data_IF_387080192100
#
_entry.id   IF_387080192100
#
_cell.length_a   1.000
_cell.length_b   1.000
_cell.length_c   1.000
_cell.angle_alpha   90.00
_cell.angle_beta   90.00
_cell.angle_gamma   90.00
#
_symmetry.space_group_name_H-M   'P 1'
#
loop_
_entity.id
_entity.type
_entity.pdbx_description
1 polymer ?
#
# COMPACT_ATOMS: atom_id res chain seq x y z
N UNK A 1 11.86 0.12 -5.92
CA UNK A 1 12.12 0.84 -5.17
C UNK A 1 12.69 1.74 -6.00
N UNK A 2 12.88 3.20 -5.94
CA UNK A 2 13.43 4.38 -6.14
C UNK A 2 12.50 5.66 -6.23
N UNK A 3 11.63 5.68 -6.34
CA UNK A 3 10.56 6.88 -5.72
C UNK A 3 11.35 7.82 -4.85
N UNK A 4 11.09 9.64 -5.31
CA UNK A 4 11.50 9.89 -4.22
C UNK A 4 9.89 10.71 -3.42
N UNK A 5 10.18 11.01 -2.16
CA UNK A 5 9.20 11.16 -1.54
C UNK A 5 7.73 11.90 -2.12
N UNK A 6 8.19 13.17 -2.83
CA UNK A 6 6.84 13.77 -3.69
C UNK A 6 6.37 13.12 -4.43
N UNK A 7 7.14 12.42 -5.50
CA UNK A 7 6.63 11.41 -6.80
C UNK A 7 5.89 10.18 -5.97
N UNK A 8 5.12 10.17 -4.81
CA UNK A 8 4.69 8.92 -4.12
C UNK A 8 2.95 9.72 -3.98
N UNK A 9 2.58 10.87 -3.94
CA UNK A 9 1.89 11.63 -4.34
C UNK A 9 0.96 11.94 -5.34
N UNK A 10 0.17 11.94 -5.83
CA UNK A 10 -0.42 12.50 -7.12
C UNK A 10 -2.17 13.03 -6.89
N UNK A 11 -2.04 14.14 -7.74
CA UNK A 11 -3.53 14.73 -7.35
C UNK A 11 -4.89 13.84 -7.04
N UNK A 12 -5.61 14.36 -5.86
CA UNK A 12 -6.95 13.75 -6.58
C UNK A 12 -8.20 14.16 -6.78
N UNK A 13 -9.16 13.44 -7.35
CA UNK A 13 -10.28 13.98 -7.71
C UNK A 13 -11.58 15.05 -7.35
N UNK A 14 -10.67 14.70 -5.60
CA UNK A 14 -11.51 15.61 -4.37
C UNK A 14 -10.63 16.27 -3.94
N UNK A 15 -11.26 17.32 -3.66
CA UNK A 15 -10.14 18.78 -3.73
C UNK A 15 -9.65 18.76 -2.13
N UNK A 16 -8.51 19.34 -2.17
CA UNK A 16 -8.08 18.81 -0.63
C UNK A 16 -7.45 17.89 -0.40
N UNK A 17 -7.41 16.97 -0.91
CA UNK A 17 -6.92 15.49 -1.04
C UNK A 17 -5.80 15.20 -1.99
N UNK A 18 -4.96 14.09 -1.51
CA UNK A 18 -4.07 13.46 -2.48
C UNK A 18 -4.42 12.00 -2.45
N UNK A 19 -3.78 11.20 -3.63
CA UNK A 19 -3.67 9.90 -3.94
C UNK A 19 -2.65 9.32 -2.96
N UNK A 20 -2.15 8.72 -2.19
CA UNK A 20 -1.38 8.28 -1.99
C UNK A 20 -0.30 6.83 -2.15
N UNK A 21 0.59 6.44 -3.04
CA UNK A 21 0.89 5.33 -3.08
C UNK A 21 1.90 5.33 -2.33
N UNK A 22 1.03 3.89 -1.32
CA UNK A 22 1.46 3.37 0.03
C UNK A 22 2.83 3.05 0.06
N UNK A 23 2.90 1.95 -1.36
CA UNK A 23 3.70 0.67 -1.56
C UNK A 23 5.36 1.48 -1.42
N UNK A 24 5.18 2.93 -2.77
CA UNK A 24 6.55 3.77 -2.53
C UNK A 24 6.71 3.88 -1.43
N UNK A 25 6.26 4.83 -0.67
CA UNK A 25 6.43 5.26 0.98
C UNK A 25 6.61 4.25 1.54
N UNK A 26 6.42 2.85 1.79
CA UNK A 26 7.17 1.51 2.91
C UNK A 26 8.42 1.69 2.03
N UNK A 27 8.34 1.47 0.72
CA UNK A 27 9.48 1.31 -0.38
C UNK A 27 10.99 2.14 0.01
N UNK A 28 10.49 3.19 0.11
CA UNK A 28 11.68 4.16 0.30
C UNK A 28 11.82 4.35 2.07
N UNK A 29 11.32 4.68 3.10
CA UNK A 29 11.48 4.09 4.62
C UNK A 29 11.94 3.09 4.68
N UNK A 30 11.84 1.99 3.88
CA UNK A 30 12.78 0.81 4.24
C UNK A 30 14.27 0.59 3.76
N UNK A 31 14.05 1.08 2.67
CA UNK A 31 15.23 1.28 1.67
C UNK A 31 16.10 2.49 2.86
N UNK A 32 15.94 3.68 3.19
CA UNK A 32 16.50 4.13 4.41
C UNK A 32 16.71 3.41 5.43
N UNK A 33 16.20 2.47 5.86
CA UNK A 33 16.82 1.76 7.38
C UNK A 33 17.44 0.62 6.71
N UNK A 34 18.53 0.88 5.66
CA UNK A 34 19.18 -0.24 4.96
C UNK A 34 18.77 -1.65 4.53
N UNK A 35 17.40 -1.75 4.52
CA UNK A 35 16.85 -2.83 3.70
C UNK A 35 17.24 -2.87 1.94
N UNK A 36 18.10 -3.95 1.60
CA UNK A 36 18.23 -4.29 0.40
C UNK A 36 17.25 -4.93 -0.33
N UNK A 37 16.86 -5.82 0.34
CA UNK A 37 15.72 -6.92 -0.56
C UNK A 37 14.50 -6.37 -0.13
N UNK A 38 13.34 -6.22 -1.07
CA UNK A 38 12.19 -5.32 -0.87
C UNK A 38 11.20 -5.98 -2.44
N UNK A 39 10.08 -6.75 -2.03
CA UNK A 39 9.50 -7.34 -2.98
C UNK A 39 8.17 -7.38 -2.65
N UNK A 40 7.16 -7.65 -3.52
CA UNK A 40 5.47 -7.73 -3.50
C UNK A 40 5.22 -6.06 -3.41
N UNK A 41 3.59 -5.85 -2.94
CA UNK A 41 3.19 -4.35 -3.26
C UNK A 41 2.53 -4.10 -4.17
N UNK A 42 2.13 -4.33 -5.09
CA UNK A 42 1.94 -5.06 -6.50
C UNK A 42 0.45 -4.96 -6.37
N UNK A 43 -0.23 -5.25 -5.91
CA UNK A 43 -1.74 -5.98 -5.24
C UNK A 43 -2.48 -4.68 -4.55
N UNK A 44 -3.75 -4.76 -4.89
CA UNK A 44 -4.57 -3.42 -4.99
C UNK A 44 -5.68 -4.15 -3.84
N UNK A 45 -5.94 -3.87 -2.88
CA UNK A 45 -6.88 -5.02 -2.25
C UNK A 45 -8.17 -3.59 -2.77
N UNK A 46 -8.35 -2.63 -2.87
CA UNK A 46 -9.24 -1.41 -3.62
C UNK A 46 -9.96 -2.48 -4.86
N UNK A 47 -8.96 -2.87 -5.71
CA UNK A 47 -9.05 -3.12 -7.39
C UNK A 47 -9.29 -4.48 -7.64
N UNK A 48 -9.22 -5.17 -6.45
CA UNK A 48 -9.20 -6.85 -6.53
C UNK A 48 -10.30 -6.97 -5.85
N UNK A 49 -11.77 -7.02 -6.15
CA UNK A 49 -12.49 -7.40 -5.35
C UNK A 49 -13.07 -9.16 -4.86
N UNK A 50 -12.53 -9.31 -6.04
CA UNK A 50 -12.63 -10.98 -5.89
C UNK A 50 -11.61 -11.55 -4.83
N UNK A 51 -10.40 -11.09 -4.82
CA UNK A 51 -9.50 -11.66 -3.82
C UNK A 51 -9.66 -10.95 -2.33
N UNK A 52 -9.82 -9.94 -2.51
CA UNK A 52 -9.56 -8.76 -1.21
C UNK A 52 -10.40 -8.46 -0.26
N UNK A 53 -10.33 -8.60 0.86
CA UNK A 53 -11.25 -7.00 1.35
C UNK A 53 -11.14 -6.32 1.14
N UNK A 54 -12.16 -5.00 1.49
CA UNK A 54 -11.37 -3.64 1.54
C UNK A 54 -12.26 -2.58 2.63
N UNK A 55 -11.31 -2.28 3.24
CA UNK A 55 -12.57 -1.07 4.14
C UNK A 55 -13.17 -0.03 3.00
N UNK A 56 -12.01 0.28 2.34
CA UNK A 56 -12.31 1.44 1.68
C UNK A 56 -13.20 1.27 0.48
N UNK A 57 -13.86 0.24 0.40
CA UNK A 57 -14.82 0.08 -0.76
C UNK A 57 -15.95 -0.40 0.40
N UNK A 58 -15.95 -1.57 0.74
CA UNK A 58 -16.54 -1.59 1.68
C UNK A 58 -17.23 -1.08 3.18
N UNK A 59 -16.67 -0.61 3.75
CA UNK A 59 -16.94 0.09 5.17
C UNK A 59 -16.53 -0.81 5.99
N UNK A 60 -16.95 -0.22 6.98
CA UNK A 60 -16.78 -0.66 8.36
C UNK A 60 -16.98 -2.30 8.90
N UNK A 61 -18.07 -2.60 7.92
CA UNK A 61 -18.35 -4.02 8.02
C UNK A 61 -17.93 -5.45 7.14
N UNK A 62 -16.75 -4.64 6.39
CA UNK A 62 -15.84 -6.35 5.66
C UNK A 62 -15.36 -6.92 6.62
N UNK A 63 -15.05 -8.07 5.86
CA UNK A 63 -14.38 -8.61 6.89
C UNK A 63 -12.07 -8.48 6.70
N UNK A 64 -11.48 -8.99 7.22
CA UNK A 64 -9.87 -8.64 7.49
C UNK A 64 -9.21 -9.81 6.87
N UNK A 65 -8.34 -9.50 6.25
CA UNK A 65 -7.19 -10.34 5.64
C UNK A 65 -6.06 -10.18 6.77
N UNK A 66 -5.22 -11.71 7.25
CA UNK A 66 -4.07 -12.16 7.95
C UNK A 66 -2.93 -12.06 6.65
N UNK A 67 -1.85 -11.68 6.92
CA UNK A 67 -0.16 -11.55 6.67
C UNK A 67 0.36 -12.19 7.68
N UNK A 68 1.07 -14.22 7.98
CA UNK A 68 1.55 -14.88 8.58
C UNK A 68 3.27 -14.73 8.19
N UNK A 69 4.25 -14.60 9.22
CA UNK A 69 5.17 -15.35 8.95
C UNK A 69 5.53 -16.27 10.49
N UNK A 70 6.67 -17.40 10.22
CA UNK A 70 7.17 -18.10 10.97
C UNK A 70 8.44 -18.45 10.76
N UNK A 71 9.14 -18.97 11.81
CA UNK A 71 10.59 -19.52 11.90
C UNK A 71 9.82 -21.10 11.72
N UNK A 72 11.01 -21.83 11.00
CA UNK A 72 10.69 -23.56 10.73
C UNK A 72 11.69 -24.06 12.18
#
# INVERSE_FOLDING_TARGET
CGKAGGQCFQPSNRQGHWMADLTALACLRLSRAGVSTIAGGDRCTHGEPEIFFSHRREGPATGRMATLVWLS
#
